data_IF_369572262485
#
_entry.id   IF_369572262485
#
_cell.length_a   1.000
_cell.length_b   1.000
_cell.length_c   1.000
_cell.angle_alpha   90.00
_cell.angle_beta   90.00
_cell.angle_gamma   90.00
#
_symmetry.space_group_name_H-M   'P 1'
#
loop_
_entity.id
_entity.type
_entity.pdbx_description
1 polymer ?
#
# COMPACT_ATOMS: atom_id res chain seq x y z
N UNK A 1 -52.49 -5.40 47.19
CA UNK A 1 -53.07 -4.11 48.03
C UNK A 1 -53.10 -4.76 49.49
N UNK A 2 -52.41 -3.43 49.75
CA UNK A 2 -52.66 -3.31 51.67
C UNK A 2 -53.58 -3.00 51.82
N UNK A 3 -54.14 -3.31 53.18
CA UNK A 3 -55.06 -2.18 53.70
C UNK A 3 -54.85 -1.88 55.08
N UNK A 4 -55.06 -0.05 55.17
CA UNK A 4 -54.88 0.03 56.56
C UNK A 4 -56.08 0.99 56.92
N UNK A 5 -56.66 0.42 58.17
CA UNK A 5 -57.51 0.36 59.05
C UNK A 5 -57.77 1.50 59.67
N UNK A 6 -58.96 2.50 59.55
CA UNK A 6 -58.35 3.67 60.53
C UNK A 6 -60.10 3.16 61.74
N UNK A 7 -59.89 3.58 63.12
CA UNK A 7 -60.86 3.18 63.87
C UNK A 7 -61.45 4.80 64.79
N UNK A 8 -62.60 4.70 64.48
CA UNK A 8 -63.48 5.43 65.16
C UNK A 8 -64.34 5.20 66.38
N UNK A 9 -64.22 5.51 67.43
CA UNK A 9 -65.53 5.30 68.48
C UNK A 9 -66.36 6.48 68.66
N UNK A 10 -67.52 6.34 68.29
CA UNK A 10 -68.77 6.94 68.19
C UNK A 10 -69.42 6.95 69.59
N UNK A 11 -70.13 7.95 70.62
CA UNK A 11 -71.50 7.61 71.48
C UNK A 11 -72.72 7.81 71.09
N UNK A 12 -73.50 7.04 71.49
CA UNK A 12 -74.72 7.05 71.23
C UNK A 12 -75.63 7.00 72.81
N UNK A 13 -76.35 8.02 72.24
CA UNK A 13 -77.36 8.62 73.64
C UNK A 13 -78.49 8.65 73.75
N UNK A 14 -79.00 7.80 74.75
CA UNK A 14 -80.55 7.76 74.87
C UNK A 14 -81.32 9.51 75.02
N UNK A 15 -82.76 9.91 75.17
CA UNK A 15 -83.01 10.52 75.64
C UNK A 15 -83.39 11.07 76.97
N UNK A 16 -83.00 10.10 77.72
CA UNK A 16 -82.54 9.95 79.27
C UNK A 16 -81.28 9.33 79.78
N UNK A 17 -80.58 10.15 79.29
CA UNK A 17 -79.02 10.45 79.36
C UNK A 17 -78.15 8.59 79.28
N UNK A 18 -79.03 7.69 78.99
CA UNK A 18 -77.81 6.13 78.89
C UNK A 18 -77.24 6.50 77.49
N UNK A 19 -76.20 6.44 77.52
CA UNK A 19 -75.25 6.23 76.73
C UNK A 19 -74.15 4.92 76.64
N UNK A 20 -73.80 4.32 75.75
CA UNK A 20 -73.41 3.04 74.39
C UNK A 20 -72.21 3.90 73.24
N UNK A 21 -71.22 3.24 73.65
CA UNK A 21 -70.54 3.57 72.71
C UNK A 21 -70.20 2.41 71.43
N UNK A 22 -69.96 3.03 70.75
CA UNK A 22 -69.64 1.91 69.23
C UNK A 22 -68.47 2.04 68.24
N UNK A 23 -67.79 1.40 67.64
CA UNK A 23 -66.63 1.84 66.71
C UNK A 23 -67.01 1.34 65.24
N UNK A 24 -66.46 2.99 64.56
CA UNK A 24 -66.68 2.28 63.10
C UNK A 24 -65.20 2.58 62.37
N UNK A 25 -65.39 1.63 61.60
CA UNK A 25 -63.73 0.80 60.82
C UNK A 25 -63.82 1.27 59.86
N UNK A 26 -63.19 2.06 59.03
CA UNK A 26 -62.67 2.63 57.96
C UNK A 26 -61.95 1.49 57.26
N UNK A 27 -61.99 0.80 55.99
CA UNK A 27 -61.13 -0.03 55.60
C UNK A 27 -60.87 1.15 54.06
N UNK A 28 -59.28 1.48 54.00
CA UNK A 28 -58.91 1.81 52.81
C UNK A 28 -58.21 0.87 52.52
N UNK A 29 -58.49 0.15 50.88
CA UNK A 29 -57.80 -0.49 50.26
C UNK A 29 -56.61 -0.08 49.42
N UNK A 30 -55.71 -0.32 48.88
CA UNK A 30 -54.37 0.25 48.03
C UNK A 30 -54.75 -0.52 46.55
N UNK A 31 -54.78 0.52 45.90
CA UNK A 31 -54.36 -0.22 44.38
C UNK A 31 -53.37 -0.20 43.90
N UNK A 32 -53.30 -0.94 42.97
CA UNK A 32 -51.75 -1.39 42.16
C UNK A 32 -51.47 0.13 41.36
N UNK A 33 -50.43 0.56 41.92
CA UNK A 33 -49.51 1.49 40.69
C UNK A 33 -48.52 1.18 40.06
N UNK A 34 -48.23 1.42 39.05
CA UNK A 34 -47.09 1.15 37.26
C UNK A 34 -46.09 1.42 37.79
N UNK A 35 -45.34 0.70 37.64
CA UNK A 35 -43.90 0.58 37.95
C UNK A 35 -43.04 2.17 37.30
N UNK A 36 -42.50 2.81 37.91
CA UNK A 36 -41.52 3.93 37.10
C UNK A 36 -40.51 3.73 36.57
N UNK A 37 -39.90 4.06 35.31
CA UNK A 37 -38.84 3.62 34.61
C UNK A 37 -38.43 5.10 33.94
N UNK A 38 -36.92 4.95 33.97
CA UNK A 38 -36.07 6.53 33.13
C UNK A 38 -35.76 6.00 31.88
N UNK A 39 -35.93 7.02 30.97
CA UNK A 39 -34.85 6.77 29.33
C UNK A 39 -33.59 6.25 29.86
N UNK A 40 -32.79 5.58 29.03
CA UNK A 40 -31.15 5.25 28.71
C UNK A 40 -30.72 5.89 27.69
N UNK A 41 -29.80 5.55 27.27
CA UNK A 41 -28.87 6.22 25.92
C UNK A 41 -27.61 4.68 25.70
N UNK A 42 -26.97 4.87 24.60
CA UNK A 42 -26.26 4.23 24.43
C UNK A 42 -25.34 4.51 22.97
N UNK A 43 -24.40 3.86 23.05
CA UNK A 43 -23.34 4.38 21.31
C UNK A 43 -22.87 3.31 20.99
N UNK A 44 -22.79 3.34 19.54
CA UNK A 44 -21.90 2.56 18.83
C UNK A 44 -21.46 3.25 18.20
N UNK A 45 -19.82 2.42 17.13
CA UNK A 45 -19.03 2.85 16.63
C UNK A 45 -19.34 2.37 15.25
N UNK A 46 -19.91 3.00 13.92
CA UNK A 46 -19.51 2.04 13.06
C UNK A 46 -17.82 1.65 12.84
N UNK A 47 -17.68 0.25 11.76
CA UNK A 47 -15.83 -0.03 11.98
C UNK A 47 -15.29 -0.17 13.15
N UNK A 48 -15.64 0.05 14.17
CA UNK A 48 -15.12 0.05 15.53
C UNK A 48 -15.51 -0.77 16.96
N UNK A 49 -16.87 -0.17 16.90
CA UNK A 49 -17.35 -0.79 17.97
C UNK A 49 -18.82 -0.54 18.08
N UNK A 50 -18.88 -1.99 17.05
CA UNK A 50 -20.80 -2.38 16.16
C UNK A 50 -21.48 -3.19 17.29
N UNK A 51 -21.15 -3.27 18.32
CA UNK A 51 -21.81 -4.06 19.38
C UNK A 51 -21.79 -2.93 21.04
N UNK A 52 -22.77 -2.79 21.47
CA UNK A 52 -23.00 -2.52 22.86
C UNK A 52 -23.68 -2.89 23.67
N UNK A 53 -23.17 -3.30 24.79
CA UNK A 53 -23.93 -4.23 25.94
C UNK A 53 -24.25 -3.51 27.21
N UNK A 54 -24.83 -3.23 28.44
CA UNK A 54 -25.76 -2.98 28.51
C UNK A 54 -26.91 -3.42 30.01
N UNK A 55 -26.96 -2.51 30.81
CA UNK A 55 -28.13 -2.83 31.66
C UNK A 55 -29.04 -1.92 31.67
N UNK A 56 -30.21 -2.25 31.92
CA UNK A 56 -31.32 -0.70 31.45
C UNK A 56 -31.90 0.15 33.44
N UNK A 57 -31.70 1.33 33.60
CA UNK A 57 -31.74 1.78 34.58
C UNK A 57 -33.07 0.99 35.60
N UNK A 58 -32.44 0.71 37.07
CA UNK A 58 -33.13 0.02 37.71
C UNK A 58 -34.43 0.33 37.84
N UNK A 59 -35.83 0.06 37.79
CA UNK A 59 -37.13 0.28 37.74
C UNK A 59 -37.42 0.64 39.25
N UNK A 60 -38.27 1.54 39.61
CA UNK A 60 -38.80 1.56 40.83
C UNK A 60 -40.11 1.66 40.95
N UNK A 61 -40.90 0.97 42.09
CA UNK A 61 -42.48 0.99 42.20
C UNK A 61 -42.94 1.71 43.29
N UNK A 62 -43.68 2.26 43.41
CA UNK A 62 -44.59 3.50 44.66
C UNK A 62 -45.03 2.69 45.83
N UNK A 63 -45.70 1.16 45.33
CA UNK A 63 -46.11 0.08 46.29
C UNK A 63 -45.17 -0.29 46.92
N UNK A 64 -43.59 -0.43 46.31
CA UNK A 64 -42.80 -0.77 47.28
C UNK A 64 -41.88 0.18 48.01
N UNK A 65 -42.76 1.20 48.30
CA UNK A 65 -42.15 2.46 49.05
C UNK A 65 -42.55 2.46 50.87
N UNK A 66 -43.79 1.86 50.64
CA UNK A 66 -44.49 2.47 51.71
C UNK A 66 -43.62 1.99 53.15
N UNK A 67 -43.18 0.70 53.53
CA UNK A 67 -43.06 0.15 54.18
C UNK A 67 -41.68 -0.44 54.61
N UNK A 68 -40.86 -0.48 53.45
CA UNK A 68 -39.29 -1.17 52.96
C UNK A 68 -39.58 -2.31 52.87
N UNK A 69 -40.68 -2.74 52.93
CA UNK A 69 -40.96 -4.49 52.09
C UNK A 69 -41.09 -4.25 50.63
N UNK A 70 -40.39 -5.46 49.71
CA UNK A 70 -40.52 -5.08 48.60
C UNK A 70 -42.36 -6.57 48.05
N UNK A 71 -43.29 -5.48 47.85
CA UNK A 71 -44.47 -6.25 47.40
C UNK A 71 -44.89 -6.40 46.55
N UNK A 72 -43.72 -5.60 45.27
CA UNK A 72 -43.88 -6.10 44.37
C UNK A 72 -42.36 -6.20 43.21
N UNK A 73 -42.56 -7.74 42.68
CA UNK A 73 -41.15 -7.94 41.85
C UNK A 73 -41.44 -7.19 40.59
N UNK A 74 -40.51 -6.43 39.71
CA UNK A 74 -40.37 -5.66 38.59
C UNK A 74 -39.42 -6.68 37.72
N UNK A 75 -40.07 -6.65 36.50
CA UNK A 75 -39.77 -7.18 35.58
C UNK A 75 -39.63 -6.47 34.25
N UNK A 76 -38.35 -6.15 33.33
CA UNK A 76 -38.29 -6.20 32.30
C UNK A 76 -39.08 -6.99 31.26
N UNK A 77 -39.99 -6.33 30.09
CA UNK A 77 -40.39 -7.53 28.75
C UNK A 77 -39.76 -7.93 28.21
N UNK A 78 -39.08 -9.11 28.41
CA UNK A 78 -37.64 -9.48 27.08
C UNK A 78 -38.12 -9.02 25.67
N UNK A 79 -37.55 -8.57 25.04
CA UNK A 79 -38.03 -7.98 23.35
C UNK A 79 -36.92 -8.73 22.67
N UNK A 80 -36.49 -8.95 21.49
CA UNK A 80 -35.61 -8.25 20.31
C UNK A 80 -36.40 -7.60 19.35
N UNK A 81 -35.88 -6.61 18.73
CA UNK A 81 -36.38 -5.63 17.72
C UNK A 81 -35.30 -5.65 16.82
N UNK A 82 -35.73 -5.05 15.74
CA UNK A 82 -34.95 -4.83 14.31
C UNK A 82 -35.29 -3.22 14.45
N UNK A 83 -34.61 -2.50 14.67
CA UNK A 83 -34.29 -1.35 14.31
C UNK A 83 -34.09 -0.70 13.07
N UNK A 84 -33.65 0.30 12.78
CA UNK A 84 -33.47 1.07 11.11
C UNK A 84 -31.80 0.67 11.03
N UNK A 85 -30.90 0.59 11.88
CA UNK A 85 -29.56 0.72 11.84
C UNK A 85 -28.96 -0.88 12.61
N UNK A 86 -29.84 -1.29 13.31
CA UNK A 86 -29.88 -2.34 13.93
C UNK A 86 -30.32 -3.56 14.84
N UNK A 87 -30.08 -4.52 15.77
CA UNK A 87 -30.74 -5.15 16.06
C UNK A 87 -30.73 -4.96 17.76
N UNK A 88 -31.74 -4.67 18.63
CA UNK A 88 -31.69 -4.96 20.09
C UNK A 88 -31.93 -6.20 21.04
N UNK A 89 -31.61 -6.67 21.64
CA UNK A 89 -32.20 -7.89 22.28
C UNK A 89 -32.14 -7.50 23.80
N UNK A 90 -33.44 -7.90 24.41
CA UNK A 90 -33.69 -7.76 25.91
C UNK A 90 -34.19 -8.57 26.68
N UNK A 91 -33.37 -9.19 28.19
CA UNK A 91 -33.54 -9.87 28.77
C UNK A 91 -34.29 -9.30 29.76
N UNK A 92 -35.18 -10.52 30.35
CA UNK A 92 -36.16 -10.07 31.65
C UNK A 92 -35.29 -9.30 33.15
N UNK A 93 -34.09 -9.06 33.01
CA UNK A 93 -33.00 -8.56 34.03
C UNK A 93 -33.04 -7.18 33.71
N UNK A 94 -33.54 -6.59 32.21
CA UNK A 94 -33.22 -5.38 31.88
C UNK A 94 -31.72 -5.23 31.06
N UNK A 95 -31.05 -6.60 30.68
CA UNK A 95 -29.77 -6.78 30.34
C UNK A 95 -30.10 -6.71 28.67
N UNK A 96 -29.24 -5.92 27.90
CA UNK A 96 -29.50 -5.39 26.60
C UNK A 96 -27.89 -5.47 25.50
N UNK A 97 -27.96 -6.28 24.62
CA UNK A 97 -27.14 -6.05 23.54
C UNK A 97 -27.54 -5.37 22.55
N UNK A 98 -27.41 -4.64 21.93
CA UNK A 98 -27.53 -4.03 20.61
C UNK A 98 -26.00 -4.05 19.24
N UNK A 99 -26.93 -4.65 18.40
CA UNK A 99 -25.37 -4.93 17.63
C UNK A 99 -25.99 -3.96 16.01
N UNK A 100 -25.09 -3.04 16.01
CA UNK A 100 -25.36 -2.38 14.59
C UNK A 100 -25.09 -3.35 13.27
N UNK A 101 -26.00 -2.99 12.59
CA UNK A 101 -25.81 -3.59 10.64
C UNK A 101 -24.73 -2.84 10.38
N UNK A 102 -23.51 -2.62 10.16
CA UNK A 102 -22.44 -1.69 9.95
C UNK A 102 -22.47 -2.24 8.28
N UNK A 103 -23.30 -2.89 7.90
CA UNK A 103 -23.16 -3.45 5.94
C UNK A 103 -23.83 -2.14 5.44
N UNK A 104 -25.03 -1.38 5.98
CA UNK A 104 -25.80 -0.53 5.52
C UNK A 104 -24.76 0.75 5.41
N UNK A 105 -25.55 0.93 3.87
CA UNK A 105 -24.27 2.21 2.67
C UNK A 105 -25.20 3.23 4.15
N UNK A 106 -25.89 3.50 4.85
CA UNK A 106 -25.90 4.70 5.66
C UNK A 106 -25.28 4.83 6.68
N UNK A 107 -24.88 3.74 7.37
CA UNK A 107 -23.99 3.80 8.61
C UNK A 107 -22.60 3.96 7.71
N UNK A 108 -22.27 3.81 7.01
CA UNK A 108 -20.88 3.68 6.19
C UNK A 108 -20.71 4.86 5.66
N UNK A 109 -21.48 5.89 5.51
CA UNK A 109 -21.27 6.92 4.92
C UNK A 109 -21.39 7.88 6.26
N UNK A 110 -20.86 7.77 7.25
CA UNK A 110 -21.16 8.54 8.57
C UNK A 110 -19.46 8.56 8.57
N UNK A 111 -19.40 10.06 8.12
CA UNK A 111 -17.74 10.73 8.59
C UNK A 111 -17.32 11.01 10.15
N UNK A 112 -16.23 10.74 10.28
CA UNK A 112 -15.76 11.05 11.89
C UNK A 112 -16.94 12.73 12.40
N UNK A 113 -17.48 12.01 13.29
CA UNK A 113 -18.47 12.83 14.23
C UNK A 113 -19.60 13.47 13.60
N UNK A 114 -20.49 12.66 12.47
CA UNK A 114 -21.53 12.18 12.09
C UNK A 114 -21.90 11.40 13.39
N UNK A 115 -23.22 11.58 13.60
CA UNK A 115 -24.47 10.77 14.02
C UNK A 115 -25.38 10.15 13.77
N UNK A 116 -25.88 9.01 13.53
CA UNK A 116 -27.30 8.68 13.59
C UNK A 116 -27.99 8.44 14.75
N UNK A 117 -29.42 8.68 15.19
CA UNK A 117 -29.84 7.99 16.36
C UNK A 117 -31.24 6.65 15.62
N UNK A 118 -31.57 6.04 17.07
CA UNK A 118 -32.81 4.95 16.46
C UNK A 118 -33.22 4.82 17.79
N UNK A 119 -34.52 4.99 18.38
CA UNK A 119 -34.78 5.16 19.53
C UNK A 119 -35.67 3.47 19.74
N UNK A 120 -35.43 2.38 20.53
CA UNK A 120 -36.66 1.61 20.53
C UNK A 120 -37.02 1.92 22.42
N UNK A 121 -38.36 1.46 22.05
CA UNK A 121 -39.48 1.28 23.17
C UNK A 121 -39.06 0.36 24.16
N UNK A 122 -38.79 0.58 25.37
CA UNK A 122 -39.21 -0.50 26.43
C UNK A 122 -39.98 -0.77 27.39
N UNK A 123 -40.45 -1.64 27.96
CA UNK A 123 -41.69 -1.82 29.11
C UNK A 123 -41.18 -2.59 30.29
N UNK A 124 -41.03 -2.42 31.26
CA UNK A 124 -40.99 -2.87 32.88
C UNK A 124 -42.40 -3.37 33.25
N UNK A 125 -42.90 -4.61 33.91
CA UNK A 125 -44.38 -4.82 34.43
C UNK A 125 -44.04 -5.22 35.85
N UNK A 126 -44.94 -5.12 36.66
CA UNK A 126 -44.98 -5.79 38.07
C UNK A 126 -45.51 -7.11 37.83
N UNK A 127 -46.18 -8.08 39.26
CA UNK A 127 -46.31 -8.93 39.44
C UNK A 127 -48.16 -8.91 39.24
N UNK A 128 -49.03 -7.73 39.31
CA UNK A 128 -50.33 -6.95 39.57
C UNK A 128 -50.31 -6.77 38.39
N UNK A 129 -49.98 -6.52 37.34
CA UNK A 129 -50.30 -6.04 35.88
C UNK A 129 -50.14 -4.57 35.46
N UNK A 130 -49.48 -3.77 36.34
CA UNK A 130 -48.94 -2.47 36.01
C UNK A 130 -47.79 -2.81 35.03
N UNK A 131 -47.78 -2.05 34.12
CA UNK A 131 -46.79 -1.67 32.91
C UNK A 131 -46.72 -0.01 32.54
N UNK A 132 -45.07 -0.01 32.62
CA UNK A 132 -44.84 1.08 32.01
C UNK A 132 -43.50 0.83 31.05
N UNK A 133 -43.56 2.33 30.11
CA UNK A 133 -42.92 1.62 28.64
C UNK A 133 -41.88 3.04 29.26
N UNK A 134 -40.27 3.32 28.43
CA UNK A 134 -39.91 4.17 28.18
C UNK A 134 -38.75 4.12 27.11
N UNK A 135 -37.76 4.73 26.97
CA UNK A 135 -36.88 4.36 25.55
C UNK A 135 -35.64 4.29 26.27
N UNK A 136 -34.64 3.85 24.97
CA UNK A 136 -33.20 3.56 25.14
C UNK A 136 -33.14 3.67 23.39
N UNK A 137 -32.20 5.12 23.74
CA UNK A 137 -31.72 5.92 22.64
C UNK A 137 -30.43 5.25 21.92
N UNK A 138 -30.54 4.88 21.10
CA UNK A 138 -29.21 4.74 20.17
C UNK A 138 -28.19 5.28 19.03
N UNK A 139 -27.13 6.14 19.68
CA UNK A 139 -26.60 6.97 18.91
C UNK A 139 -25.15 5.99 18.53
N UNK A 140 -25.60 5.92 16.74
CA UNK A 140 -24.24 5.43 15.76
C UNK A 140 -23.46 6.40 15.78
N UNK A 141 -22.42 6.14 16.23
CA UNK A 141 -21.28 7.24 15.64
C UNK A 141 -20.82 6.98 14.40
N UNK A 142 -19.89 7.64 13.62
CA UNK A 142 -18.93 7.84 12.47
C UNK A 142 -17.71 7.52 13.17
N UNK A 143 -16.85 6.71 12.08
CA UNK A 143 -15.87 6.71 12.06
C UNK A 143 -15.22 7.22 10.67
N UNK A 144 -13.76 7.70 10.19
CA UNK A 144 -13.27 8.33 9.34
C UNK A 144 -13.16 7.31 8.07
N UNK A 145 -13.75 6.66 7.20
CA UNK A 145 -12.70 6.09 6.07
C UNK A 145 -12.08 6.98 5.29
N UNK A 146 -10.87 5.70 4.88
CA UNK A 146 -9.62 5.95 4.19
C UNK A 146 -10.38 6.57 2.57
N UNK A 147 -10.14 7.46 1.71
CA UNK A 147 -10.31 7.67 0.61
C UNK A 147 -9.70 6.76 -0.37
N UNK A 148 -10.17 6.16 -1.13
CA UNK A 148 -9.41 5.35 -2.52
C UNK A 148 -9.41 5.75 -3.94
N UNK A 149 -8.21 5.13 -4.65
CA UNK A 149 -8.05 6.15 -6.03
C UNK A 149 -7.92 4.93 -6.80
N UNK A 150 -8.33 4.66 -7.78
CA UNK A 150 -8.13 3.47 -9.12
C UNK A 150 -6.29 3.82 -9.65
N UNK A 151 -5.64 2.87 -9.87
CA UNK A 151 -4.69 2.73 -10.61
C UNK A 151 -4.66 4.34 -11.90
N UNK A 152 -3.61 4.53 -12.46
CA UNK A 152 -3.64 5.34 -13.95
C UNK A 152 -2.49 4.77 -14.58
N UNK A 153 -2.61 4.96 -15.86
CA UNK A 153 -1.67 4.86 -17.50
C UNK A 153 -2.03 6.04 -18.36
N UNK A 154 -0.23 5.98 -18.30
CA UNK A 154 0.23 7.28 -19.29
C UNK A 154 1.29 6.64 -20.72
N UNK A 155 1.31 7.14 -21.71
CA UNK A 155 2.49 7.07 -22.50
C UNK A 155 3.46 8.17 -22.79
N UNK A 156 4.42 8.07 -23.15
CA UNK A 156 6.20 8.87 -24.18
C UNK A 156 6.24 8.16 -24.70
N UNK A 157 6.81 8.40 -25.88
CA UNK A 157 7.43 8.27 -26.96
C UNK A 157 8.94 9.05 -27.05
N UNK A 158 9.83 8.32 -26.81
CA UNK A 158 11.64 9.01 -27.24
C UNK A 158 11.58 9.76 -28.41
N UNK A 159 12.32 10.39 -28.83
CA UNK A 159 12.48 11.73 -29.64
C UNK A 159 11.11 12.61 -30.35
N UNK A 160 10.33 12.21 -29.75
CA UNK A 160 8.65 12.51 -30.43
C UNK A 160 7.60 13.05 -29.48
N UNK A 161 7.35 12.41 -28.56
CA UNK A 161 6.80 12.94 -27.40
C UNK A 161 7.09 12.54 -26.09
N UNK A 162 7.56 13.58 -25.58
CA UNK A 162 8.83 13.29 -24.44
C UNK A 162 8.53 14.02 -23.05
N UNK A 163 6.90 14.02 -23.31
CA UNK A 163 5.96 14.36 -22.00
C UNK A 163 4.68 13.74 -22.29
N UNK A 164 4.19 13.06 -21.24
CA UNK A 164 2.98 12.92 -20.78
C UNK A 164 2.07 13.61 -20.03
N UNK A 165 0.68 14.16 -20.14
CA UNK A 165 0.05 15.13 -19.34
C UNK A 165 -1.07 14.66 -19.25
N UNK A 166 -1.86 14.35 -18.48
CA UNK A 166 -3.64 14.28 -17.98
C UNK A 166 -3.93 14.65 -16.40
N UNK A 167 -5.09 13.60 -16.26
CA UNK A 167 -5.51 13.95 -14.93
C UNK A 167 -5.55 12.42 -14.80
N UNK A 168 -5.30 11.84 -12.70
CA UNK A 168 -5.31 11.09 -12.78
C UNK A 168 -7.48 10.55 -12.59
N UNK A 169 -7.56 9.44 -12.31
CA UNK A 169 -8.98 8.76 -12.14
C UNK A 169 -9.27 9.63 -10.49
N UNK A 170 -10.04 10.50 -10.94
CA UNK A 170 -11.38 11.05 -9.45
C UNK A 170 -10.84 10.23 -8.19
N UNK A 171 -10.37 10.11 -7.13
CA UNK A 171 -10.57 9.57 -6.37
C UNK A 171 -12.40 9.22 -5.56
N UNK A 172 -12.58 8.28 -4.59
CA UNK A 172 -14.04 8.62 -4.51
C UNK A 172 -13.74 8.41 -2.26
N UNK A 173 -14.66 8.87 -1.80
CA UNK A 173 -14.81 8.30 -0.31
C UNK A 173 -15.73 7.75 -0.16
N UNK A 174 -16.36 6.84 1.26
CA UNK A 174 -17.23 6.44 1.22
C UNK A 174 -17.91 7.34 1.82
N UNK A 175 -17.39 8.01 2.93
CA UNK A 175 -17.66 9.54 3.86
C UNK A 175 -18.11 10.36 3.01
N UNK A 176 -19.80 10.60 2.79
CA UNK A 176 -20.61 11.69 1.89
C UNK A 176 -20.19 13.13 1.85
N UNK A 177 -19.54 13.36 3.50
CA UNK A 177 -19.42 14.94 3.63
C UNK A 177 -17.71 15.22 3.31
N UNK A 178 -16.94 14.03 3.17
CA UNK A 178 -15.68 14.46 2.94
C UNK A 178 -15.39 15.26 2.14
N UNK A 179 -14.24 15.57 1.99
CA UNK A 179 -13.42 16.78 0.83
C UNK A 179 -12.47 15.90 -0.04
N UNK A 180 -11.80 15.46 -0.84
CA UNK A 180 -10.45 14.38 -0.95
C UNK A 180 -10.07 15.23 -2.49
N UNK A 181 -8.79 15.11 -2.07
CA UNK A 181 -7.88 16.15 -2.56
C UNK A 181 -6.53 14.85 -2.91
N UNK A 182 -5.78 15.74 -4.32
CA UNK A 182 -4.65 15.19 -4.25
C UNK A 182 -3.41 15.42 -3.51
N UNK A 183 -2.20 14.72 -3.30
CA UNK A 183 -0.99 15.47 -2.39
C UNK A 183 -0.20 15.71 -3.27
N UNK A 184 0.19 16.89 -3.63
CA UNK A 184 1.16 17.28 -5.08
C UNK A 184 2.16 17.10 -4.36
N UNK A 185 2.97 16.99 -5.73
CA UNK A 185 4.30 16.04 -6.11
C UNK A 185 5.14 16.81 -6.93
N UNK A 186 5.87 16.97 -6.76
CA UNK A 186 6.61 18.51 -7.57
C UNK A 186 7.91 17.46 -7.96
N UNK A 187 8.11 17.52 -9.57
CA UNK A 187 9.10 16.83 -10.34
C UNK A 187 10.13 15.46 -9.35
N UNK A 188 9.14 15.11 -9.10
CA UNK A 188 9.55 13.10 -8.48
C UNK A 188 10.37 12.14 -9.83
N UNK A 189 11.26 12.16 -8.74
CA UNK A 189 12.20 11.19 -9.68
C UNK A 189 11.78 9.90 -9.98
N UNK A 190 11.58 9.69 -11.49
CA UNK A 190 11.64 7.98 -11.56
C UNK A 190 12.85 7.57 -12.37
N UNK A 191 12.86 6.58 -12.81
CA UNK A 191 13.99 5.58 -13.24
C UNK A 191 14.58 6.36 -14.72
N UNK A 192 13.38 6.80 -14.92
CA UNK A 192 13.62 7.17 -17.16
C UNK A 192 12.88 8.64 -16.80
N UNK A 193 12.33 9.55 -16.01
CA UNK A 193 11.78 10.88 -16.33
C UNK A 193 11.47 11.23 -14.63
N UNK A 194 10.61 12.40 -14.75
CA UNK A 194 10.14 12.91 -13.53
C UNK A 194 8.34 13.45 -13.98
N UNK A 195 7.90 13.05 -12.38
CA UNK A 195 6.13 13.48 -12.41
C UNK A 195 6.33 14.82 -11.66
N UNK A 196 5.06 15.32 -11.96
CA UNK A 196 4.40 16.44 -11.23
C UNK A 196 2.81 16.18 -11.17
N UNK A 197 2.77 16.11 -9.81
CA UNK A 197 0.94 16.24 -9.67
C UNK A 197 0.89 17.27 -9.27
N UNK A 198 -0.29 17.86 -9.59
CA UNK A 198 -1.07 18.65 -8.87
C UNK A 198 -2.13 18.34 -8.06
N UNK A 199 -2.54 19.39 -7.02
CA UNK A 199 -3.48 19.44 -5.75
C UNK A 199 -4.87 18.66 -6.72
N UNK A 200 -5.48 19.19 -7.73
CA UNK A 200 -6.68 19.00 -8.77
C UNK A 200 -6.76 17.55 -9.31
N UNK A 201 -5.74 16.94 -8.82
CA UNK A 201 -5.01 15.50 -9.59
C UNK A 201 -4.75 15.81 -11.43
N UNK A 202 -4.19 17.14 -12.04
CA UNK A 202 -3.49 16.72 -12.72
C UNK A 202 -2.22 16.85 -12.96
N UNK A 203 -1.35 16.21 -13.85
CA UNK A 203 0.03 15.40 -14.05
C UNK A 203 0.69 16.34 -15.05
N UNK A 204 2.13 16.21 -14.88
CA UNK A 204 2.89 16.18 -15.88
C UNK A 204 3.82 15.31 -15.74
N UNK A 205 4.72 13.92 -16.71
CA UNK A 205 5.71 13.60 -16.71
C UNK A 205 6.77 14.11 -17.10
N UNK A 206 8.05 14.36 -17.22
CA UNK A 206 8.80 14.59 -18.16
C UNK A 206 9.81 13.27 -18.70
N UNK A 207 10.01 12.92 -19.91
CA UNK A 207 10.83 11.51 -19.83
C UNK A 207 12.11 12.77 -19.67
N UNK A 208 13.38 12.00 -19.54
CA UNK A 208 14.73 12.35 -19.37
C UNK A 208 15.12 11.28 -21.04
N UNK A 209 14.33 12.02 -21.88
CA UNK A 209 15.41 11.73 -23.53
C UNK A 209 16.63 11.34 -23.79
N UNK A 210 17.98 12.23 -23.04
CA UNK A 210 19.03 11.73 -22.93
C UNK A 210 19.58 10.49 -22.38
N UNK A 211 18.93 9.89 -21.42
CA UNK A 211 19.47 8.66 -20.91
C UNK A 211 19.77 7.51 -22.16
N UNK A 212 20.91 7.04 -21.97
CA UNK A 212 21.43 5.71 -23.30
C UNK A 212 20.48 4.85 -22.93
N UNK A 213 19.39 4.28 -21.94
CA UNK A 213 18.32 3.42 -22.17
C UNK A 213 17.38 3.84 -22.63
N UNK A 214 17.22 4.54 -22.89
CA UNK A 214 15.91 5.89 -23.38
C UNK A 214 16.08 5.48 -24.78
N UNK A 215 16.99 6.08 -25.45
CA UNK A 215 17.32 6.00 -26.49
C UNK A 215 18.43 4.96 -27.19
N UNK A 216 18.61 4.35 -26.30
CA UNK A 216 18.89 2.54 -26.97
C UNK A 216 17.29 1.87 -27.48
N UNK A 217 16.41 2.47 -27.36
CA UNK A 217 14.80 2.12 -27.29
C UNK A 217 14.87 1.89 -29.00
N UNK A 218 14.61 0.48 -29.32
CA UNK A 218 13.77 0.65 -30.84
C UNK A 218 12.46 0.40 -31.04
N UNK A 219 12.18 0.41 -32.44
CA UNK A 219 10.51 0.89 -32.46
C UNK A 219 9.75 -0.95 -32.43
N UNK A 220 8.76 -0.65 -31.20
CA UNK A 220 8.67 -1.59 -30.90
C UNK A 220 8.93 -2.08 -29.39
N UNK A 221 10.07 -1.97 -28.86
CA UNK A 221 10.38 -2.01 -27.62
C UNK A 221 9.70 -0.92 -26.48
N UNK A 222 9.67 -0.74 -25.10
CA UNK A 222 9.40 0.00 -24.15
C UNK A 222 9.95 -0.67 -23.30
N UNK A 223 10.33 0.88 -22.48
CA UNK A 223 10.18 1.17 -20.69
C UNK A 223 9.21 1.23 -20.09
N UNK A 224 9.01 1.48 -18.45
CA UNK A 224 8.28 1.40 -17.84
C UNK A 224 8.97 2.21 -16.35
N UNK A 225 8.07 3.72 -16.49
CA UNK A 225 8.35 4.12 -15.17
C UNK A 225 6.99 4.13 -14.20
N UNK A 226 6.98 4.11 -13.15
CA UNK A 226 6.14 3.95 -12.04
C UNK A 226 5.89 4.76 -10.70
N UNK A 227 5.53 5.37 -10.89
CA UNK A 227 5.45 6.68 -9.78
C UNK A 227 3.92 6.27 -8.66
N UNK A 228 4.06 6.35 -7.79
CA UNK A 228 3.50 6.17 -6.80
C UNK A 228 2.43 7.72 -6.18
N UNK A 229 1.06 8.01 -6.13
CA UNK A 229 0.37 8.96 -6.07
C UNK A 229 -0.33 8.93 -5.06
N UNK A 230 -0.99 9.67 -4.07
CA UNK A 230 -1.71 9.76 -3.00
C UNK A 230 -2.98 10.87 -3.14
N UNK A 231 -4.01 10.96 -2.28
CA UNK A 231 -5.09 11.12 -2.24
C UNK A 231 -5.25 11.19 -0.42
N UNK A 232 -5.65 12.37 -0.17
CA UNK A 232 -6.25 12.78 1.48
C UNK A 232 -7.39 13.11 1.45
N UNK A 233 -8.41 12.70 2.06
CA UNK A 233 -9.58 13.25 2.69
C UNK A 233 -8.91 15.01 3.37
N UNK A 234 -10.03 15.36 4.18
CA UNK A 234 -9.93 16.71 5.26
C UNK A 234 -10.08 16.11 6.56
N UNK A 235 -9.69 15.18 6.75
CA UNK A 235 -9.80 14.37 8.18
C UNK A 235 -8.84 13.20 8.19
N UNK A 236 -7.60 13.46 7.68
CA UNK A 236 -6.60 13.21 7.40
C UNK A 236 -6.64 11.68 7.17
N UNK A 237 -7.50 10.45 6.87
CA UNK A 237 -7.53 9.28 5.97
C UNK A 237 -6.35 9.76 4.65
N UNK A 238 -5.64 8.68 4.47
CA UNK A 238 -4.25 8.97 2.65
C UNK A 238 -5.33 7.11 2.35
N UNK A 239 -5.49 7.28 0.71
CA UNK A 239 -5.49 6.16 -0.06
C UNK A 239 -4.51 6.50 -1.47
N UNK A 240 -3.79 5.38 -1.71
CA UNK A 240 -2.54 5.79 -3.13
C UNK A 240 -2.88 4.70 -3.81
N UNK A 241 -2.55 5.08 -4.91
CA UNK A 241 -2.38 4.04 -6.47
C UNK A 241 -0.96 4.12 -6.83
N UNK A 242 -0.67 3.60 -8.37
CA UNK A 242 0.02 3.67 -9.06
C UNK A 242 -0.39 4.26 -10.48
N UNK A 243 0.84 5.16 -11.02
CA UNK A 243 0.72 5.58 -12.36
C UNK A 243 1.48 5.03 -12.83
N UNK A 244 1.12 4.21 -13.97
CA UNK A 244 2.94 3.73 -14.61
C UNK A 244 2.38 4.51 -16.33
N UNK A 245 3.88 4.77 -16.80
CA UNK A 245 4.09 5.28 -17.89
C UNK A 245 4.79 4.74 -18.63
N UNK A 246 4.17 3.71 -19.90
CA UNK A 246 5.11 3.57 -20.40
C UNK A 246 5.86 4.21 -21.74
N UNK A 247 7.25 4.01 -21.76
CA UNK A 247 7.78 4.53 -22.64
C UNK A 247 8.26 3.67 -23.92
N UNK A 248 8.07 4.27 -25.56
CA UNK A 248 8.09 3.72 -26.56
C UNK A 248 9.12 4.14 -27.17
N UNK A 249 9.74 2.99 -27.56
CA UNK A 249 10.95 3.61 -28.69
C UNK A 249 10.75 3.95 -30.36
N UNK A 250 10.96 4.72 -30.70
CA UNK A 250 10.48 4.89 -32.24
C UNK A 250 12.17 4.42 -33.04
N UNK A 251 11.78 3.55 -34.04
CA UNK A 251 12.59 3.56 -35.09
C UNK A 251 13.38 5.02 -35.23
N UNK A 252 15.27 4.77 -34.97
CA UNK A 252 15.84 6.07 -35.31
C UNK A 252 16.21 5.60 -37.00
N UNK A 253 15.67 7.01 -37.07
CA UNK A 253 15.82 7.14 -38.60
C UNK A 253 17.25 7.27 -39.28
N UNK A 254 18.30 6.27 -38.76
CA UNK A 254 19.96 6.68 -39.31
C UNK A 254 20.45 5.69 -38.32
N UNK A 255 19.85 4.53 -38.05
CA UNK A 255 20.87 3.37 -37.01
C UNK A 255 21.73 3.05 -37.92
N UNK A 256 23.22 3.49 -37.59
CA UNK A 256 24.17 3.05 -38.84
C UNK A 256 24.72 2.12 -37.70
N UNK A 257 24.51 0.49 -37.60
CA UNK A 257 25.20 -0.43 -36.68
C UNK A 257 26.68 -0.01 -37.51
N UNK A 258 27.71 0.71 -37.45
CA UNK A 258 29.18 1.04 -37.19
C UNK A 258 29.74 -0.83 -37.09
N UNK A 259 30.95 -1.36 -37.15
CA UNK A 259 31.37 -2.48 -36.31
C UNK A 259 32.35 -1.77 -35.30
N UNK A 260 31.70 -0.99 -34.35
CA UNK A 260 32.81 -0.91 -32.88
C UNK A 260 32.15 -1.88 -32.02
N UNK A 261 33.39 -2.71 -32.23
CA UNK A 261 33.34 -4.21 -31.39
C UNK A 261 34.16 -3.75 -30.25
N UNK A 262 34.27 -4.09 -29.14
CA UNK A 262 35.24 -4.17 -27.96
C UNK A 262 34.97 -5.56 -27.44
N UNK A 263 36.19 -5.86 -26.28
CA UNK A 263 36.09 -7.16 -25.90
C UNK A 263 37.00 -7.03 -24.45
N UNK A 264 36.14 -7.36 -23.55
CA UNK A 264 36.34 -7.03 -21.99
C UNK A 264 37.92 -7.56 -22.32
N UNK A 265 38.74 -7.17 -21.25
CA UNK A 265 40.40 -8.11 -21.13
C UNK A 265 41.17 -7.91 -22.16
N UNK A 266 40.67 -7.75 -23.16
CA UNK A 266 41.35 -7.95 -24.50
C UNK A 266 41.01 -6.80 -25.32
N UNK A 267 40.17 -6.19 -25.77
CA UNK A 267 39.95 -4.76 -26.76
C UNK A 267 38.87 -3.59 -25.56
N UNK A 268 39.84 -3.31 -24.87
CA UNK A 268 39.24 -2.19 -24.22
C UNK A 268 38.65 -0.94 -24.97
N UNK A 269 39.18 -0.94 -25.80
CA UNK A 269 38.46 0.77 -27.14
C UNK A 269 38.31 0.58 -28.75
N UNK A 270 37.42 1.08 -29.30
CA UNK A 270 37.27 1.05 -30.54
C UNK A 270 37.43 2.41 -30.83
N UNK A 271 38.06 2.62 -32.45
CA UNK A 271 37.80 4.29 -32.53
C UNK A 271 37.63 4.57 -34.41
N UNK A 272 36.99 5.17 -34.56
CA UNK A 272 36.80 5.54 -36.00
C UNK A 272 36.00 6.50 -36.32
N UNK A 273 35.53 6.36 -37.89
CA UNK A 273 34.44 8.09 -38.13
C UNK A 273 33.56 7.50 -38.33
N UNK A 274 32.09 8.37 -37.52
CA UNK A 274 30.94 8.13 -37.96
C UNK A 274 30.73 8.37 -39.33
N UNK A 275 29.50 7.60 -40.19
CA UNK A 275 29.32 7.97 -41.11
C UNK A 275 27.64 8.85 -41.08
N UNK A 276 27.56 9.43 -42.13
CA UNK A 276 26.54 10.84 -42.48
C UNK A 276 24.97 9.53 -42.12
N UNK A 277 24.21 10.15 -41.13
CA UNK A 277 23.24 9.56 -40.88
C UNK A 277 22.66 9.72 -42.05
N UNK A 278 21.30 8.15 -42.40
CA UNK A 278 20.23 9.03 -43.94
C UNK A 278 19.70 9.85 -43.86
N UNK A 279 19.43 10.40 -45.24
CA UNK A 279 18.47 11.78 -44.56
C UNK A 279 17.23 11.41 -45.53
N UNK A 280 16.24 10.54 -45.40
CA UNK A 280 15.37 10.08 -45.99
C UNK A 280 14.19 11.31 -46.00
N UNK A 281 14.04 12.65 -45.20
CA UNK A 281 13.07 13.64 -45.34
C UNK A 281 14.44 14.59 -46.35
N UNK A 282 15.36 14.59 -46.56
CA UNK A 282 16.20 15.64 -47.58
C UNK A 282 16.07 16.77 -46.73
N UNK A 283 16.19 16.91 -45.12
CA UNK A 283 16.36 17.56 -44.10
C UNK A 283 18.15 18.50 -44.80
N UNK A 284 18.85 17.95 -45.05
CA UNK A 284 20.59 17.92 -45.69
C UNK A 284 20.44 18.58 -46.90
N UNK A 285 18.91 18.17 -47.37
CA UNK A 285 19.05 18.30 -49.18
C UNK A 285 20.03 19.49 -49.75
N UNK A 286 20.89 18.90 -50.41
CA UNK A 286 21.42 20.70 -51.38
C UNK A 286 23.06 20.68 -50.80
N UNK A 287 23.74 20.32 -49.55
CA UNK A 287 24.33 20.89 -48.88
C UNK A 287 25.05 19.67 -47.70
N UNK A 288 25.56 18.67 -48.32
CA UNK A 288 26.66 18.13 -47.77
C UNK A 288 27.90 18.55 -47.25
N UNK A 289 28.39 19.64 -48.00
CA UNK A 289 29.39 20.65 -47.50
C UNK A 289 29.16 20.77 -46.27
N UNK A 290 30.22 20.94 -45.48
CA UNK A 290 30.23 21.48 -44.03
C UNK A 290 29.56 20.79 -43.30
N UNK A 291 29.35 19.57 -43.02
CA UNK A 291 28.29 18.99 -42.20
C UNK A 291 29.52 19.16 -40.92
N UNK A 292 28.96 19.04 -39.79
CA UNK A 292 29.54 19.22 -37.97
C UNK A 292 28.98 17.95 -37.50
N UNK A 293 29.63 17.09 -36.64
CA UNK A 293 28.95 16.71 -35.90
C UNK A 293 29.40 17.37 -34.49
N UNK A 294 28.41 17.29 -33.38
CA UNK A 294 28.13 17.81 -32.43
C UNK A 294 28.89 16.96 -31.08
N UNK A 295 30.37 17.89 -31.33
CA UNK A 295 31.60 17.25 -30.38
C UNK A 295 31.03 17.27 -28.67
N UNK A 296 31.09 15.89 -28.96
CA UNK A 296 30.67 15.51 -27.51
C UNK A 296 31.33 14.37 -26.72
N UNK A 297 31.16 14.06 -25.03
CA UNK A 297 32.03 12.80 -24.43
C UNK A 297 30.51 12.61 -23.60
N UNK A 298 30.26 11.20 -24.18
CA UNK A 298 28.60 11.05 -23.17
C UNK A 298 29.13 9.58 -22.44
N UNK A 299 28.74 9.53 -20.90
CA UNK A 299 29.16 8.41 -20.40
C UNK A 299 28.04 7.43 -21.08
N UNK A 300 28.20 6.38 -21.99
CA UNK A 300 27.39 4.61 -21.91
C UNK A 300 26.58 4.17 -20.99
N UNK A 301 26.02 3.14 -21.26
CA UNK A 301 25.86 2.27 -20.35
C UNK A 301 26.88 1.25 -19.66
N UNK A 302 27.93 1.07 -20.32
CA UNK A 302 29.27 0.50 -20.24
C UNK A 302 30.34 0.87 -20.48
N UNK A 303 30.68 1.89 -21.25
CA UNK A 303 31.60 2.73 -21.45
C UNK A 303 31.47 4.11 -21.85
N UNK A 304 32.95 4.88 -22.18
CA UNK A 304 32.85 6.18 -22.85
C UNK A 304 32.78 6.39 -23.87
N UNK A 305 32.22 6.95 -24.41
CA UNK A 305 32.10 7.71 -25.82
C UNK A 305 32.57 8.92 -26.35
N UNK A 306 33.57 9.71 -26.81
CA UNK A 306 33.63 10.66 -27.53
C UNK A 306 34.11 11.21 -28.86
N UNK A 307 33.51 12.24 -29.33
CA UNK A 307 33.03 12.39 -30.61
C UNK A 307 33.52 13.46 -30.77
N UNK A 308 33.94 13.87 -31.62
CA UNK A 308 35.06 15.10 -32.52
C UNK A 308 34.23 15.93 -33.23
N UNK A 309 34.34 17.40 -34.03
CA UNK A 309 33.39 17.40 -34.45
C UNK A 309 33.95 17.44 -36.05
N UNK A 310 34.53 16.60 -36.75
CA UNK A 310 34.68 16.00 -37.64
C UNK A 310 34.17 14.44 -37.74
N UNK A 311 33.30 14.12 -37.28
CA UNK A 311 33.02 12.82 -36.59
C UNK A 311 33.72 11.33 -36.42
N UNK A 312 34.75 12.07 -36.23
CA UNK A 312 35.99 11.05 -35.38
C UNK A 312 35.79 10.11 -33.88
N UNK A 313 35.42 9.37 -32.96
CA UNK A 313 35.27 9.23 -32.41
C UNK A 313 36.18 8.09 -31.50
N UNK A 314 36.04 7.76 -30.78
CA UNK A 314 36.83 6.86 -29.71
C UNK A 314 35.41 6.26 -28.50
N UNK A 315 35.55 5.15 -28.30
CA UNK A 315 34.90 4.22 -27.50
C UNK A 315 35.54 3.76 -26.58
N UNK A 316 35.69 4.01 -25.30
CA UNK A 316 36.59 3.21 -23.81
C UNK A 316 35.77 2.68 -23.59
N UNK A 317 35.27 1.25 -23.50
CA UNK A 317 34.88 -0.05 -22.25
C UNK A 317 35.38 0.49 -20.78
N UNK A 318 34.17 0.14 -20.07
CA UNK A 318 34.66 0.89 -18.49
C UNK A 318 34.80 -0.88 -17.94
N UNK A 319 35.55 -1.82 -18.27
CA UNK A 319 35.80 -2.95 -18.02
C UNK A 319 35.64 -3.44 -16.40
N UNK A 320 35.62 -2.50 -15.38
CA UNK A 320 35.44 -2.82 -14.26
C UNK A 320 33.89 -3.29 -13.70
N UNK A 321 32.87 -2.87 -14.71
CA UNK A 321 31.21 -3.06 -14.15
C UNK A 321 31.36 -4.39 -14.20
N UNK A 322 30.80 -4.83 -13.17
CA UNK A 322 30.20 -6.40 -12.87
C UNK A 322 29.39 -6.92 -14.08
N UNK A 323 29.02 -6.29 -14.55
CA UNK A 323 27.89 -6.40 -16.05
C UNK A 323 28.76 -6.62 -17.18
N UNK A 324 29.87 -6.27 -16.89
CA UNK A 324 31.12 -6.39 -18.19
C UNK A 324 31.58 -7.70 -18.10
N UNK A 325 32.78 -7.60 -17.00
CA UNK A 325 32.84 -8.83 -16.47
C UNK A 325 31.97 -9.84 -16.04
N UNK A 326 31.41 -10.09 -16.18
CA UNK A 326 30.33 -11.18 -15.95
C UNK A 326 30.11 -11.84 -17.48
N UNK A 327 30.59 -11.67 -18.55
CA UNK A 327 30.45 -12.50 -19.80
C UNK A 327 31.13 -13.43 -20.25
N UNK A 328 30.06 -14.22 -20.26
CA UNK A 328 31.00 -15.52 -20.82
C UNK A 328 31.04 -15.26 -22.31
N UNK A 329 32.25 -15.86 -23.02
CA UNK A 329 32.81 -16.70 -23.74
C UNK A 329 31.36 -16.17 -24.62
N UNK A 330 31.12 -15.67 -26.26
CA UNK A 330 30.00 -15.54 -26.78
C UNK A 330 28.62 -14.96 -26.42
N UNK A 331 28.59 -14.39 -25.01
CA UNK A 331 27.49 -13.33 -24.46
C UNK A 331 28.26 -12.16 -25.02
N UNK A 332 27.17 -11.08 -24.97
CA UNK A 332 27.17 -9.50 -25.87
C UNK A 332 26.34 -9.04 -24.84
N UNK A 333 26.86 -7.21 -25.25
CA UNK A 333 26.36 -6.56 -24.35
C UNK A 333 25.77 -5.45 -25.72
N UNK A 334 25.47 -4.74 -25.62
CA UNK A 334 24.87 -3.35 -26.75
C UNK A 334 24.99 -2.31 -26.24
N UNK A 335 25.80 -1.42 -25.84
CA UNK A 335 26.07 -0.01 -26.24
C UNK A 335 25.45 0.85 -26.83
N UNK A 336 24.66 1.66 -26.94
CA UNK A 336 23.78 2.75 -27.75
C UNK A 336 23.91 3.72 -27.52
N UNK A 337 24.53 4.98 -28.28
CA UNK A 337 25.18 6.10 -28.10
C UNK A 337 24.72 7.30 -29.46
N UNK A 338 23.58 8.32 -28.80
CA UNK A 338 23.11 9.33 -29.76
C UNK A 338 24.48 10.14 -30.24
N UNK A 339 24.40 10.71 -31.36
CA UNK A 339 25.12 11.54 -31.72
C UNK A 339 24.04 12.52 -32.61
N UNK A 340 24.45 13.50 -33.13
CA UNK A 340 24.11 14.82 -34.25
C UNK A 340 24.81 15.33 -35.15
N UNK A 341 24.17 15.53 -36.27
CA UNK A 341 25.26 15.69 -37.27
C UNK A 341 24.35 16.99 -37.92
N UNK A 342 25.03 18.41 -38.03
CA UNK A 342 24.11 19.84 -38.20
C UNK A 342 25.11 20.19 -39.63
N UNK A 343 24.55 20.99 -40.48
CA UNK A 343 24.47 21.66 -41.87
C UNK A 343 25.53 22.84 -41.47
N UNK A 344 25.65 23.64 -42.44
CA UNK A 344 26.32 25.14 -42.33
C UNK A 344 24.80 25.89 -41.82
N UNK A 345 23.75 25.81 -42.43
CA UNK A 345 22.40 26.21 -42.12
C UNK A 345 21.60 26.44 -41.17
N UNK A 346 22.19 25.16 -40.21
CA UNK A 346 21.92 24.91 -38.48
C UNK A 346 20.43 23.49 -38.98
N UNK A 347 20.55 23.50 -39.87
CA UNK A 347 19.74 21.93 -39.91
C UNK A 347 20.05 20.64 -39.38
N UNK A 348 19.63 20.06 -38.96
CA UNK A 348 20.17 18.69 -38.12
C UNK A 348 19.34 17.37 -38.35
N UNK A 349 20.34 16.02 -38.19
CA UNK A 349 19.54 15.21 -38.05
C UNK A 349 20.53 14.10 -36.84
N UNK A 350 19.77 13.30 -36.30
CA UNK A 350 20.08 12.76 -35.24
C UNK A 350 20.83 11.47 -35.47
N UNK A 351 21.05 10.61 -35.19
CA UNK A 351 21.80 9.48 -35.19
C UNK A 351 22.02 8.19 -34.49
N UNK A 352 22.45 6.91 -34.22
CA UNK A 352 22.96 6.30 -33.46
C UNK A 352 24.09 5.53 -33.29
N UNK A 353 24.69 5.44 -32.74
CA UNK A 353 25.86 4.19 -32.81
C UNK A 353 25.96 3.29 -31.78
N UNK A 354 26.11 1.97 -32.34
CA UNK A 354 26.23 0.90 -31.36
C UNK A 354 27.66 0.52 -30.93
N UNK A 355 27.80 -0.11 -30.48
CA UNK A 355 28.99 -0.62 -29.98
C UNK A 355 28.93 -1.87 -29.24
N UNK A 356 28.68 -3.13 -29.83
CA UNK A 356 28.87 -4.47 -28.90
C UNK A 356 30.14 -4.98 -28.63
N UNK A 357 29.63 -5.16 -27.17
CA UNK A 357 30.57 -5.51 -26.23
C UNK A 357 30.39 -7.29 -26.29
N UNK A 358 31.81 -8.10 -26.33
CA UNK A 358 32.06 -9.53 -26.49
C UNK A 358 32.42 -9.55 -25.14
N UNK A 359 31.95 -11.09 -24.39
CA UNK A 359 32.87 -11.44 -23.25
C UNK A 359 33.89 -12.29 -23.86
N UNK A 360 34.57 -13.14 -22.89
CA UNK A 360 35.60 -13.37 -22.71
C UNK A 360 35.62 -14.64 -21.45
N UNK A 361 35.86 -15.96 -21.40
CA UNK A 361 36.04 -16.60 -19.88
C UNK A 361 36.86 -16.33 -19.17
N UNK A 362 36.30 -15.32 -17.83
CA UNK A 362 37.54 -15.18 -16.89
C UNK A 362 38.35 -16.36 -16.30
N UNK A 363 38.80 -16.33 -15.72
CA UNK A 363 39.57 -17.77 -14.45
C UNK A 363 39.19 -17.62 -13.39
N UNK A 364 38.51 -18.73 -13.07
CA UNK A 364 37.84 -19.30 -11.55
C UNK A 364 38.82 -18.80 -10.34
N UNK A 365 38.71 -18.12 -9.59
CA UNK A 365 39.03 -17.91 -8.18
C UNK A 365 38.81 -18.86 -6.79
N UNK A 366 40.22 -19.71 -6.92
CA UNK A 366 40.24 -20.30 -5.86
C UNK A 366 40.55 -19.97 -4.28
N UNK A 367 40.33 -19.48 -3.19
CA UNK A 367 40.60 -18.78 -2.00
C UNK A 367 41.50 -19.78 -1.45
N UNK A 368 42.29 -19.47 -0.64
CA UNK A 368 42.97 -19.74 0.47
C UNK A 368 42.12 -19.93 1.93
N UNK A 369 42.32 -21.70 2.03
CA UNK A 369 41.61 -22.01 3.72
C UNK A 369 42.37 -22.36 4.63
N UNK A 370 42.30 -22.09 5.93
CA UNK A 370 42.88 -22.76 6.89
C UNK A 370 42.00 -23.26 8.22
N UNK A 371 42.36 -24.46 8.22
CA UNK A 371 41.04 -25.26 9.22
C UNK A 371 42.54 -25.69 10.33
N UNK A 372 42.14 -26.31 11.64
CA UNK A 372 42.38 -26.37 12.87
C UNK A 372 41.66 -27.74 12.84
N UNK A 373 42.62 -28.65 13.33
CA UNK A 373 42.57 -29.89 14.15
C UNK A 373 43.40 -30.03 15.63
N UNK A 374 43.16 -30.58 16.50
CA UNK A 374 43.63 -30.89 17.96
C UNK A 374 44.04 -32.38 18.29
N UNK A 375 45.17 -32.68 18.33
CA UNK A 375 45.50 -33.61 18.90
C UNK A 375 44.57 -33.99 19.88
N UNK A 376 43.92 -35.74 19.75
CA UNK A 376 43.43 -36.51 21.24
C UNK A 376 41.51 -35.90 21.23
N UNK A 377 41.61 -34.78 20.85
CA UNK A 377 40.30 -34.42 20.89
C UNK A 377 39.42 -34.25 19.26
N UNK A 378 40.08 -33.28 18.30
CA UNK A 378 39.85 -33.02 17.10
C UNK A 378 40.31 -33.66 15.94
N UNK A 379 40.37 -34.79 15.95
CA UNK A 379 41.15 -35.56 14.45
C UNK A 379 40.89 -35.41 13.24
N UNK A 380 39.58 -34.71 12.93
CA UNK A 380 39.19 -34.53 11.99
C UNK A 380 38.61 -32.76 11.67
N UNK A 381 38.63 -32.33 10.65
CA UNK A 381 38.04 -31.13 10.07
C UNK A 381 37.82 -31.62 8.68
N UNK A 382 36.24 -30.79 8.21
CA UNK A 382 35.77 -30.90 6.87
C UNK A 382 34.51 -29.62 6.51
N UNK A 383 34.49 -29.10 5.51
CA UNK A 383 34.00 -27.99 5.37
C UNK A 383 33.79 -28.10 3.26
N UNK A 384 33.60 -27.27 2.88
CA UNK A 384 33.13 -26.77 1.52
C UNK A 384 34.09 -25.35 1.16
N UNK A 385 35.29 -25.39 0.02
CA UNK A 385 35.38 -24.24 -0.60
C UNK A 385 34.80 -24.04 -1.49
N UNK A 386 34.24 -22.55 -1.13
CA UNK A 386 33.24 -22.37 -2.43
C UNK A 386 34.95 -21.14 -3.24
N UNK A 387 34.66 -21.50 -4.13
CA UNK A 387 35.41 -20.85 -5.37
C UNK A 387 34.79 -20.01 -6.17
N UNK A 388 35.32 -19.02 -7.21
CA UNK A 388 34.32 -18.22 -7.68
C UNK A 388 34.93 -17.63 -8.54
N UNK A 389 33.50 -17.40 -9.58
CA UNK A 389 33.78 -16.84 -10.99
C UNK A 389 33.42 -15.83 -11.10
N UNK A 390 33.66 -14.72 -12.14
CA UNK A 390 32.93 -13.22 -12.34
C UNK A 390 32.10 -13.46 -13.50
N UNK A 391 32.40 -14.58 -14.50
CA UNK A 391 30.87 -14.78 -15.46
C UNK A 391 30.56 -15.39 -14.93
N UNK A 392 30.03 -15.88 -13.66
CA UNK A 392 28.80 -15.79 -12.84
C UNK A 392 28.01 -15.04 -12.00
N UNK A 393 28.82 -13.82 -11.86
CA UNK A 393 27.94 -12.61 -11.24
C UNK A 393 27.37 -11.76 -11.83
N UNK A 394 26.69 -11.37 -12.95
CA UNK A 394 25.65 -10.87 -14.00
C UNK A 394 24.35 -10.69 -13.70
N UNK A 395 23.67 -11.87 -13.49
CA UNK A 395 22.19 -12.12 -13.36
C UNK A 395 21.35 -13.05 -12.51
N UNK A 396 22.87 -13.71 -11.59
CA UNK A 396 22.30 -14.59 -10.80
C UNK A 396 22.19 -15.99 -11.89
N UNK A 397 22.47 -16.32 -12.86
CA UNK A 397 22.76 -17.44 -13.56
C UNK A 397 23.64 -18.24 -13.41
N UNK A 398 23.94 -19.29 -13.20
CA UNK A 398 25.43 -19.79 -13.45
C UNK A 398 25.67 -20.23 -14.51
N UNK A 399 26.62 -19.52 -15.19
CA UNK A 399 27.03 -19.69 -16.74
C UNK A 399 28.33 -20.64 -16.63
N UNK A 400 28.98 -20.74 -15.84
CA UNK A 400 30.13 -21.38 -15.91
C UNK A 400 29.82 -22.21 -14.47
N UNK A 401 29.97 -23.56 -14.69
CA UNK A 401 29.82 -24.81 -13.91
C UNK A 401 30.92 -24.83 -12.86
N UNK A 402 31.90 -24.43 -11.76
CA UNK A 402 32.97 -24.29 -10.86
C UNK A 402 33.08 -26.29 -10.61
N UNK A 403 34.07 -26.50 -11.00
CA UNK A 403 34.34 -28.20 -10.22
C UNK A 403 35.99 -28.23 -10.04
N UNK A 404 36.16 -29.03 -8.53
CA UNK A 404 37.41 -28.90 -8.41
C UNK A 404 37.84 -30.68 -8.94
N UNK A 405 39.45 -30.31 -8.66
CA UNK A 405 40.14 -31.63 -9.30
C UNK A 405 40.06 -32.47 -7.97
N UNK A 406 39.07 -33.65 -8.38
CA UNK A 406 39.29 -34.35 -6.76
C UNK A 406 40.46 -35.12 -6.72
N UNK A 407 40.81 -35.13 -5.46
CA UNK A 407 42.23 -35.45 -4.85
C UNK A 407 42.24 -35.96 -3.51
N UNK A 408 42.99 -37.25 -3.20
CA UNK A 408 43.81 -37.27 -1.85
C UNK A 408 44.98 -37.47 -1.84
N UNK A 409 45.87 -35.92 -1.34
CA UNK A 409 46.59 -35.99 -0.60
C UNK A 409 47.16 -36.03 0.54
N UNK A 410 48.33 -37.31 1.00
CA UNK A 410 48.87 -37.45 2.03
C UNK A 410 49.90 -36.01 2.25
N UNK A 411 49.53 -35.24 3.70
CA UNK A 411 50.30 -34.59 4.23
C UNK A 411 51.46 -34.93 5.40
N UNK A 412 52.17 -34.02 5.70
CA UNK A 412 53.45 -34.47 6.79
C UNK A 412 52.27 -34.62 8.13
N UNK A 413 51.01 -34.40 8.83
CA UNK A 413 50.63 -34.95 9.43
C UNK A 413 48.94 -35.43 9.50
N UNK A 414 48.40 -35.58 8.51
CA UNK A 414 47.45 -35.89 7.59
C UNK A 414 46.98 -36.35 6.63
N UNK A 415 45.53 -36.70 6.20
CA UNK A 415 45.21 -36.99 4.91
C UNK A 415 44.48 -35.40 4.36
N UNK A 416 44.61 -34.82 3.75
CA UNK A 416 43.63 -34.30 2.75
C UNK A 416 42.40 -35.22 1.67
N UNK A 417 41.44 -34.93 1.66
CA UNK A 417 40.70 -35.38 0.48
C UNK A 417 39.30 -34.46 -0.04
N UNK A 418 39.92 -34.14 -0.67
CA UNK A 418 38.66 -33.16 -2.10
C UNK A 418 37.89 -33.78 -2.85
N UNK A 419 36.78 -33.78 -3.23
CA UNK A 419 36.27 -33.38 -4.56
C UNK A 419 35.79 -32.70 -5.03
N UNK A 420 35.14 -33.10 -6.55
CA UNK A 420 34.81 -32.56 -7.27
C UNK A 420 33.89 -30.56 -6.96
N UNK A 421 32.76 -31.09 -5.69
CA UNK A 421 31.88 -30.34 -5.40
C UNK A 421 32.77 -29.35 -4.64
N UNK A 422 33.89 -29.62 -4.42
CA UNK A 422 35.05 -28.61 -3.20
C UNK A 422 34.82 -28.47 -1.71
N UNK A 423 34.14 -30.22 -1.28
CA UNK A 423 34.13 -30.78 0.25
C UNK A 423 35.11 -31.00 0.26
N UNK A 424 35.55 -30.75 1.56
CA UNK A 424 36.87 -31.31 2.06
C UNK A 424 37.24 -32.00 3.50
N UNK A 425 38.20 -33.38 3.46
CA UNK A 425 37.82 -34.03 4.82
C UNK A 425 39.58 -34.07 4.91
#
# INVERSE_FOLDING_TARGET
GATLTDTFTYTVTDNHGAASTGTLTITVNGANDPPLTTPATVQVAEDAATVASGTLPAPSDPDNTQDGVISDILSFVPATVQGIYGTLVMDAAGRYTYTLNNSLAVVQRLGAGETLQEVFSYAVQDQHGGISTNTLTVTVNGTNDAPTVAAAAASATEDAQITASGSLPAPRDTDTHDTVAFIPQTATAGTYGTLTVNADGTYLYTLNNNLPAVQALQAGQTLTDTFTYTVTDNRGGTGSNTLTVTISGLQETGEISGPGNVTEDVRLATSGTLPVPADPLGILSGLLNGLTYSATTLNGLYGTFTLNANGSYTYTLNNNLGAVQGLTTGETLLDVLPYKVTNILGAALNGSYAVTIHGTNDTPVAPSVSVSVQEDTLLLSSGIIAATDQDNTRDGIVSDLLSFTPQTTAGLYGTLTLNAAGAYT
#
